data_IF_782063549264
#
_entry.id   IF_782063549264
#
_cell.length_a   1.000
_cell.length_b   1.000
_cell.length_c   1.000
_cell.angle_alpha   90.00
_cell.angle_beta   90.00
_cell.angle_gamma   90.00
#
_symmetry.space_group_name_H-M   'P 1'
#
loop_
_entity.id
_entity.type
_entity.pdbx_description
1 polymer ?
#
# COMPACT_ATOMS: atom_id res chain seq x y z
N UNK A 1 1.00 -7.19 -11.43
CA UNK A 1 -0.09 -7.28 -12.45
C UNK A 1 -1.46 -6.77 -12.16
N UNK A 2 -1.00 -5.33 -11.45
CA UNK A 2 -2.14 -3.88 -11.44
C UNK A 2 -1.95 -3.10 -12.36
N UNK A 3 -1.88 -1.76 -11.72
CA UNK A 3 -2.07 -0.62 -12.44
C UNK A 3 -0.26 0.25 -12.60
N UNK A 4 0.00 1.08 -13.45
CA UNK A 4 1.49 2.28 -13.11
C UNK A 4 0.89 3.39 -13.47
N UNK A 5 1.38 4.20 -12.48
CA UNK A 5 1.61 5.83 -13.00
C UNK A 5 2.83 6.21 -13.14
N UNK A 6 3.01 7.48 -13.90
CA UNK A 6 4.21 8.15 -14.58
C UNK A 6 4.39 9.64 -14.39
N UNK A 7 5.50 9.83 -13.42
CA UNK A 7 5.64 11.20 -13.73
C UNK A 7 6.73 11.85 -14.63
N UNK A 8 6.87 12.45 -15.71
CA UNK A 8 7.79 12.80 -16.72
C UNK A 8 8.64 13.90 -16.13
N UNK A 9 8.37 14.76 -15.15
CA UNK A 9 9.35 15.59 -14.94
C UNK A 9 10.36 14.97 -13.57
N UNK A 10 9.85 13.85 -13.08
CA UNK A 10 10.76 13.63 -12.08
C UNK A 10 11.86 11.48 -13.22
N UNK A 11 11.19 11.70 -14.37
CA UNK A 11 11.17 10.30 -15.13
C UNK A 11 11.02 9.44 -13.98
N UNK A 12 10.10 9.16 -13.06
CA UNK A 12 9.53 7.82 -12.47
C UNK A 12 8.66 6.99 -12.49
N UNK A 13 8.39 6.05 -12.99
CA UNK A 13 7.21 4.96 -12.86
C UNK A 13 7.00 4.62 -11.46
N UNK A 14 5.94 4.62 -11.36
CA UNK A 14 5.12 4.08 -9.93
C UNK A 14 4.01 2.43 -9.84
N UNK A 15 4.37 1.54 -9.27
CA UNK A 15 3.64 0.25 -8.96
C UNK A 15 3.59 -0.15 -7.95
N UNK A 16 2.79 -1.25 -7.34
CA UNK A 16 2.77 -2.19 -6.40
C UNK A 16 3.64 -3.57 -6.93
N UNK A 17 4.20 -3.96 -5.75
CA UNK A 17 4.65 -5.64 -6.03
C UNK A 17 3.29 -6.32 -5.28
N UNK A 18 3.44 -7.42 -5.72
CA UNK A 18 2.16 -8.87 -4.99
C UNK A 18 2.92 -9.19 -4.13
N UNK A 19 2.03 -10.21 -3.56
CA UNK A 19 2.22 -10.84 -2.34
C UNK A 19 3.44 -11.81 -2.30
N UNK A 20 4.06 -12.35 -1.09
CA UNK A 20 4.93 -13.39 -1.02
C UNK A 20 4.23 -14.59 -1.29
N UNK A 21 5.22 -15.78 -1.85
CA UNK A 21 4.74 -17.32 -1.77
C UNK A 21 5.80 -18.06 -0.73
N UNK A 22 5.10 -19.18 -0.38
CA UNK A 22 3.43 -19.85 -0.88
C UNK A 22 2.67 -18.87 0.10
N UNK A 23 1.29 -18.97 0.33
CA UNK A 23 -0.09 -18.54 0.62
C UNK A 23 0.75 -18.65 2.69
N UNK A 24 1.02 -19.82 2.78
CA UNK A 24 1.57 -20.26 4.23
C UNK A 24 2.82 -19.36 5.18
N UNK A 25 2.17 -19.05 5.44
CA UNK A 25 3.53 -17.67 6.45
C UNK A 25 4.82 -18.20 7.15
N UNK A 26 4.30 -19.35 7.59
CA UNK A 26 5.11 -20.02 8.62
C UNK A 26 6.31 -20.73 7.92
N UNK A 27 6.55 -21.07 6.45
CA UNK A 27 6.97 -21.91 5.73
C UNK A 27 8.24 -20.80 5.17
N UNK A 28 8.04 -19.18 5.43
CA UNK A 28 8.54 -18.68 4.41
C UNK A 28 9.12 -17.47 5.52
N UNK A 29 9.65 -17.45 6.75
CA UNK A 29 10.16 -16.62 8.03
C UNK A 29 11.16 -15.49 7.27
N UNK A 30 10.62 -14.17 8.21
CA UNK A 30 11.02 -12.73 7.87
C UNK A 30 9.90 -11.85 7.06
N UNK A 31 10.69 -10.52 6.67
CA UNK A 31 10.05 -9.87 5.99
C UNK A 31 9.20 -9.96 4.76
N UNK A 32 9.87 -10.90 4.19
CA UNK A 32 9.85 -10.83 2.68
C UNK A 32 10.37 -10.58 1.49
N UNK A 33 10.66 -9.20 1.80
CA UNK A 33 11.15 -8.32 0.90
C UNK A 33 11.99 -8.54 -0.10
N UNK A 34 11.36 -7.74 -1.49
CA UNK A 34 10.19 -6.47 -1.78
C UNK A 34 9.07 -6.81 -2.39
N UNK A 35 8.36 -7.69 -1.71
CA UNK A 35 6.95 -7.86 -1.96
C UNK A 35 5.80 -7.18 -1.39
N UNK A 36 4.73 -6.89 -1.57
CA UNK A 36 4.20 -5.73 -1.22
C UNK A 36 4.38 -4.43 -0.60
N UNK A 37 5.28 -4.31 -1.89
CA UNK A 37 6.43 -2.60 -1.98
C UNK A 37 5.29 -1.65 -2.86
N UNK A 38 5.81 -0.05 -2.91
CA UNK A 38 5.07 0.55 -3.36
C UNK A 38 6.69 1.37 -3.87
N UNK A 39 7.00 1.35 -5.54
CA UNK A 39 8.10 1.54 -5.78
C UNK A 39 8.13 3.01 -6.58
N UNK A 40 9.27 3.70 -6.49
CA UNK A 40 9.35 4.61 -7.68
C UNK A 40 10.72 4.19 -8.59
N UNK A 41 10.78 3.77 -9.55
CA UNK A 41 11.71 3.46 -10.72
C UNK A 41 11.86 4.46 -11.54
N UNK A 42 13.45 4.66 -11.89
CA UNK A 42 13.70 5.53 -12.76
C UNK A 42 13.36 5.21 -14.63
N UNK A 43 12.70 5.68 -15.30
CA UNK A 43 11.86 4.84 -16.59
C UNK A 43 13.14 4.40 -17.80
N UNK A 44 13.94 5.13 -17.53
CA UNK A 44 15.41 4.53 -18.72
C UNK A 44 16.53 3.32 -17.96
N UNK A 45 16.28 3.44 -16.66
CA UNK A 45 17.21 2.30 -16.43
C UNK A 45 16.52 0.95 -15.40
N UNK A 46 15.40 1.56 -14.80
CA UNK A 46 14.48 0.42 -14.21
C UNK A 46 15.04 0.82 -12.63
N UNK A 47 15.78 1.39 -12.27
CA UNK A 47 16.67 1.48 -10.88
C UNK A 47 15.10 2.03 -10.26
N UNK A 48 15.44 1.56 -8.69
CA UNK A 48 14.41 1.99 -7.88
C UNK A 48 15.43 3.23 -7.34
N UNK A 49 14.50 4.40 -7.51
CA UNK A 49 14.68 5.87 -6.69
C UNK A 49 14.30 5.17 -4.89
N UNK A 50 13.07 4.42 -4.84
CA UNK A 50 12.53 4.34 -3.25
C UNK A 50 12.10 3.28 -3.27
N UNK A 51 11.65 2.69 -2.46
CA UNK A 51 10.62 1.49 -2.02
C UNK A 51 10.45 1.34 -0.98
N UNK A 52 8.66 1.11 -0.51
CA UNK A 52 8.21 1.21 0.62
C UNK A 52 7.30 0.21 0.79
N UNK A 53 8.17 -0.59 1.73
CA UNK A 53 7.12 -2.44 1.73
C UNK A 53 5.95 -2.11 2.88
N UNK A 54 4.77 -2.22 2.54
CA UNK A 54 3.55 -2.10 3.16
C UNK A 54 3.41 -2.77 4.15
N UNK A 55 3.40 -4.64 3.40
CA UNK A 55 2.96 -5.07 4.59
C UNK A 55 3.91 -6.54 4.73
N UNK A 56 5.06 -5.99 5.56
CA UNK A 56 6.29 -6.44 5.89
C UNK A 56 5.83 -8.26 5.99
N UNK A 57 5.81 -9.41 5.90
CA UNK A 57 5.55 -10.99 6.13
C UNK A 57 3.94 -11.14 6.05
N UNK A 58 3.67 -10.35 5.12
CA UNK A 58 2.43 -11.05 4.53
C UNK A 58 1.75 -12.29 5.23
N UNK A 59 0.55 -12.24 5.54
CA UNK A 59 0.28 -13.79 6.28
C UNK A 59 -1.70 -13.56 5.24
N UNK A 60 -2.21 -12.88 4.64
CA UNK A 60 -3.12 -12.65 4.45
C UNK A 60 -3.59 -12.69 2.95
N UNK A 61 -2.79 -12.63 2.37
CA UNK A 61 -2.55 -12.15 0.10
C UNK A 61 -2.85 -11.04 0.07
N UNK A 62 -2.59 -10.21 0.82
CA UNK A 62 -2.79 -8.46 0.55
C UNK A 62 -2.09 -7.78 -0.60
N UNK A 63 -2.06 -8.55 -1.89
CA UNK A 63 -1.23 -8.30 -3.22
C UNK A 63 -0.94 -6.92 -3.36
N UNK A 64 -0.22 -6.18 -2.76
CA UNK A 64 -0.03 -4.70 -2.91
C UNK A 64 0.02 -4.26 -4.23
N UNK A 65 -0.60 -4.35 -5.59
CA UNK A 65 -0.54 -4.14 -6.74
C UNK A 65 -2.07 -3.49 -7.26
N UNK A 66 -2.18 -2.43 -6.47
CA UNK A 66 -3.47 -1.27 -6.55
C UNK A 66 -3.09 -0.55 -7.17
N UNK A 67 -4.11 0.48 -8.08
CA UNK A 67 -3.92 1.84 -8.20
C UNK A 67 -2.76 2.80 -7.58
N UNK A 68 -1.82 3.53 -8.35
CA UNK A 68 -1.37 4.50 -7.83
C UNK A 68 -1.65 6.01 -8.43
N UNK A 69 -2.03 6.36 -7.89
CA UNK A 69 -3.34 7.86 -8.22
C UNK A 69 -1.64 9.48 -8.03
N UNK A 70 -1.48 9.74 -9.32
CA UNK A 70 -0.84 10.98 -8.65
C UNK A 70 -1.39 12.36 -8.68
N UNK A 71 -1.21 13.58 -6.92
CA UNK A 71 -1.70 14.42 -7.55
C UNK A 71 -0.48 15.60 -6.46
N UNK A 72 -1.06 16.81 -6.95
CA UNK A 72 -0.02 17.85 -6.21
C UNK A 72 -1.49 18.60 -5.00
N UNK A 73 -0.96 18.32 -3.90
CA UNK A 73 -2.23 18.74 -3.55
C UNK A 73 -0.91 20.01 -1.95
N UNK A 74 -1.55 20.76 -0.86
CA UNK A 74 -1.30 21.45 -0.05
C UNK A 74 -1.01 20.12 1.25
N UNK A 75 -0.05 19.94 1.72
CA UNK A 75 0.36 19.07 2.95
C UNK A 75 0.69 20.15 3.98
N UNK A 76 0.29 20.23 5.03
CA UNK A 76 0.67 21.72 5.81
C UNK A 76 0.94 22.76 5.41
N UNK A 77 0.05 23.16 4.36
CA UNK A 77 0.71 24.24 3.51
C UNK A 77 1.24 24.30 2.78
N UNK A 78 2.48 23.27 2.46
CA UNK A 78 2.94 23.42 1.36
C UNK A 78 2.36 22.51 0.31
N UNK A 79 2.73 22.85 -0.63
CA UNK A 79 2.39 22.28 -2.40
C UNK A 79 3.69 20.90 -2.09
N UNK A 80 3.05 19.75 -2.06
CA UNK A 80 3.71 18.89 -2.53
C UNK A 80 3.18 17.81 -2.93
N UNK A 81 3.97 17.03 -4.33
CA UNK A 81 3.97 15.82 -5.49
C UNK A 81 3.50 14.72 -4.45
N UNK A 82 2.47 14.09 -4.82
CA UNK A 82 1.62 13.36 -3.68
C UNK A 82 1.40 12.00 -4.72
N UNK A 83 1.57 10.70 -4.09
CA UNK A 83 1.40 9.77 -5.03
C UNK A 83 0.29 9.01 -3.60
N UNK A 84 -1.15 8.50 -4.23
CA UNK A 84 -1.97 7.63 -3.23
C UNK A 84 -2.18 6.60 -3.60
N UNK A 85 -2.22 5.76 -3.02
CA UNK A 85 -2.52 4.45 -3.35
C UNK A 85 -3.38 3.47 -2.51
N UNK A 86 -4.76 3.00 -2.54
CA UNK A 86 -5.22 2.06 -1.07
C UNK A 86 -4.83 0.98 -1.49
N UNK A 87 -4.39 0.26 -0.65
CA UNK A 87 -4.09 -0.83 -0.66
C UNK A 87 -4.96 -2.49 -0.13
N UNK A 88 -5.19 -3.76 -0.62
CA UNK A 88 -5.90 -4.40 -0.20
C UNK A 88 -5.95 -5.24 1.14
N UNK A 89 -5.05 -4.44 2.01
CA UNK A 89 -4.73 -4.07 3.45
C UNK A 89 -5.66 -3.72 3.91
N UNK A 90 -6.61 -2.94 3.09
CA UNK A 90 -7.49 -1.41 3.66
C UNK A 90 -7.23 -0.09 4.20
N UNK A 91 -5.49 -0.16 4.25
CA UNK A 91 -5.03 1.38 4.61
C UNK A 91 -5.03 1.54 3.02
N UNK A 92 -5.22 3.54 3.27
CA UNK A 92 -4.98 4.53 2.16
C UNK A 92 -3.81 4.83 3.00
N UNK A 93 -2.93 4.98 1.76
CA UNK A 93 -1.50 5.35 1.80
C UNK A 93 -1.19 6.83 0.86
N UNK A 94 -0.77 7.75 1.44
CA UNK A 94 -0.45 8.95 0.67
C UNK A 94 1.26 8.97 0.80
N UNK A 95 2.00 9.00 0.10
CA UNK A 95 3.40 9.27 0.02
C UNK A 95 4.00 10.31 -0.98
N UNK A 96 5.21 11.10 -0.94
CA UNK A 96 5.78 12.24 -1.21
C UNK A 96 6.47 11.09 -2.51
N UNK A 97 5.38 11.29 -4.32
CA UNK A 97 6.54 10.50 -5.11
C UNK A 97 7.64 10.87 -5.38
N UNK A 98 8.14 11.82 -5.07
CA UNK A 98 10.18 12.51 -5.13
C UNK A 98 10.99 11.11 -4.68
N UNK A 99 10.67 10.77 -2.82
CA UNK A 99 11.33 10.67 -2.11
C UNK A 99 11.53 9.29 -1.48
N UNK A 100 9.75 9.29 -1.81
CA UNK A 100 9.10 7.96 -1.13
C UNK A 100 8.78 8.03 0.31
N UNK A 101 8.80 9.70 1.39
CA UNK A 101 8.23 9.57 2.41
C UNK A 101 7.20 9.48 2.62
N UNK A 102 6.46 9.00 3.71
CA UNK A 102 5.20 8.67 4.26
C UNK A 102 4.73 9.66 5.17
N UNK A 103 3.42 10.19 4.45
CA UNK A 103 2.47 11.41 4.78
C UNK A 103 1.43 11.07 5.26
N UNK A 104 0.82 10.21 5.04
CA UNK A 104 -0.75 9.31 5.56
C UNK A 104 -0.69 7.78 5.24
N UNK A 105 -1.39 6.74 6.05
CA UNK A 105 -1.41 5.28 6.10
C UNK A 105 -2.65 5.57 7.09
N UNK A 106 -4.11 5.65 6.53
CA UNK A 106 -5.26 5.37 7.70
C UNK A 106 -5.96 4.09 6.99
N UNK A 107 -7.06 3.77 7.70
CA UNK A 107 -7.84 2.60 7.29
C UNK A 107 -8.89 3.46 6.22
N UNK A 108 -9.67 2.77 5.44
CA UNK A 108 -10.23 2.98 4.96
C UNK A 108 -11.61 2.60 5.49
N UNK A 109 -11.56 1.54 6.22
CA UNK A 109 -12.72 1.40 6.93
C UNK A 109 -12.60 0.92 8.04
N UNK A 110 -13.53 1.35 9.11
CA UNK A 110 -13.10 0.75 10.90
C UNK A 110 -12.82 -0.86 11.29
N UNK A 111 -13.57 -1.37 10.34
CA UNK A 111 -13.42 -2.83 10.78
C UNK A 111 -12.27 -3.44 10.27
N UNK A 112 -11.34 -2.58 9.28
CA UNK A 112 -9.90 -3.43 9.26
C UNK A 112 -9.18 -3.70 11.00
N UNK A 113 -8.79 -4.41 10.99
CA UNK A 113 -8.58 -5.19 12.72
C UNK A 113 -7.24 -6.12 12.62
N UNK A 114 -6.24 -6.35 11.38
CA UNK A 114 -5.05 -6.94 11.21
C UNK A 114 -4.23 -5.51 11.82
N UNK A 115 -4.11 -4.79 11.32
CA UNK A 115 -3.43 -3.66 11.99
C UNK A 115 -4.16 -2.90 13.05
N UNK A 116 -3.74 -2.51 14.14
CA UNK A 116 -4.36 -1.17 15.33
C UNK A 116 -4.19 -0.23 14.42
N UNK A 117 -2.71 0.52 13.90
CA UNK A 117 -2.64 1.68 12.76
C UNK A 117 -0.97 1.07 11.88
N UNK A 118 -0.69 2.01 11.32
CA UNK A 118 0.54 2.52 11.13
C UNK A 118 1.20 3.37 11.88
N UNK A 119 2.38 2.73 12.18
CA UNK A 119 3.31 4.05 12.88
C UNK A 119 3.92 5.03 11.60
N UNK A 120 3.82 6.25 11.89
CA UNK A 120 4.03 7.01 10.27
C UNK A 120 5.88 7.48 11.07
N UNK A 121 6.59 7.24 11.92
CA UNK A 121 7.71 7.35 12.20
C UNK A 121 8.71 6.13 11.97
N UNK A 122 8.30 4.74 12.23
CA UNK A 122 9.12 3.56 12.21
C UNK A 122 8.44 3.28 10.50
N UNK A 123 7.84 4.01 9.54
CA UNK A 123 6.92 3.51 8.63
C UNK A 123 6.18 1.96 8.64
N UNK A 124 6.04 1.47 9.82
CA UNK A 124 5.28 -0.26 9.73
C UNK A 124 3.99 -0.03 10.15
N UNK A 125 3.62 -1.43 9.82
CA UNK A 125 1.92 -1.39 9.88
C UNK A 125 2.06 -2.48 11.89
N UNK A 126 1.33 -1.83 12.83
CA UNK A 126 1.63 -2.11 14.07
C UNK A 126 0.54 -3.33 14.33
N UNK A 127 1.13 -4.69 14.30
CA UNK A 127 0.30 -6.05 13.75
C UNK A 127 -0.73 -5.99 14.99
N UNK A 128 -1.52 -6.65 14.90
CA UNK A 128 -2.72 -7.29 15.91
C UNK A 128 -2.77 -8.65 15.99
N UNK A 129 -1.30 -9.43 17.05
CA UNK A 129 -1.63 -11.06 16.68
C UNK A 129 -3.04 -11.78 16.69
N UNK A 130 -4.34 -11.18 17.54
CA UNK A 130 -5.62 -11.83 17.46
C UNK A 130 -5.81 -11.97 15.81
N UNK A 131 -5.33 -11.23 15.23
CA UNK A 131 -5.77 -11.51 13.51
C UNK A 131 -4.75 -11.78 12.42
N UNK A 132 -3.71 -12.62 13.36
CA UNK A 132 -2.87 -12.90 12.54
C UNK A 132 -3.05 -15.18 11.96
N UNK A 133 -2.67 -15.36 10.63
CA UNK A 133 -2.54 -16.71 10.20
C UNK A 133 -1.23 -17.16 10.64
N UNK A 134 -1.73 -18.31 11.21
CA UNK A 134 -0.32 -19.42 11.27
C UNK A 134 -0.36 -20.60 11.21
N UNK A 135 0.37 -21.70 11.04
CA UNK A 135 0.15 -23.40 10.85
C UNK A 135 -0.62 -23.36 11.94
N UNK A 136 -1.30 -24.57 12.41
CA UNK A 136 -1.75 -25.48 13.29
C UNK A 136 -3.26 -24.44 13.84
N UNK A 137 -3.56 -23.08 13.60
CA UNK A 137 -4.26 -22.43 13.86
C UNK A 137 -5.21 -21.75 12.91
N UNK A 138 -6.67 -21.64 13.61
CA UNK A 138 -7.46 -20.79 12.62
C UNK A 138 -7.65 -19.87 12.68
N UNK A 139 -7.29 -18.75 12.11
CA UNK A 139 -7.71 -17.37 12.44
C UNK A 139 -9.02 -17.09 11.91
N UNK A 140 -9.84 -15.89 12.57
CA UNK A 140 -11.31 -16.01 12.16
C UNK A 140 -11.27 -14.46 12.00
N UNK A 141 -12.32 -13.95 11.56
CA UNK A 141 -13.17 -12.56 11.86
C UNK A 141 -12.05 -11.75 11.15
N UNK A 142 -11.23 -12.22 10.36
CA UNK A 142 -9.78 -11.23 9.87
C UNK A 142 -10.42 -10.41 8.92
N UNK A 143 -10.51 -8.34 9.08
CA UNK A 143 -10.97 -7.87 8.21
C UNK A 143 -9.64 -7.34 7.73
N UNK A 144 -9.02 -6.73 6.45
CA UNK A 144 -9.68 -7.33 5.48
C UNK A 144 -9.69 -9.03 4.83
N UNK A 145 -10.56 -9.47 3.96
CA UNK A 145 -10.23 -10.87 3.33
C UNK A 145 -9.04 -10.89 2.73
N UNK A 146 -9.06 -12.17 2.23
CA UNK A 146 -7.97 -12.01 1.08
C UNK A 146 -7.96 -11.11 -0.08
N UNK A 147 -9.13 -11.26 -0.50
CA UNK A 147 -9.52 -10.02 -1.68
C UNK A 147 -9.69 -8.79 -1.40
N UNK A 148 -9.31 -8.43 0.19
CA UNK A 148 -9.35 -6.99 0.20
C UNK A 148 -10.61 -5.88 0.52
N UNK A 149 -10.05 -4.73 1.11
CA UNK A 149 -11.03 -3.58 0.67
C UNK A 149 -11.00 -2.75 0.00
N UNK A 150 -9.91 -2.78 -0.96
CA UNK A 150 -9.75 -2.85 -2.49
C UNK A 150 -9.03 -3.41 -3.41
N UNK A 151 -9.49 -3.81 -4.26
CA UNK A 151 -9.20 -4.63 -5.93
C UNK A 151 -8.17 -4.01 -6.58
N UNK A 152 -8.63 -4.42 -7.91
CA UNK A 152 -7.90 -4.05 -9.03
C UNK A 152 -8.43 -3.04 -9.82
N UNK A 153 -9.73 -2.49 -8.81
CA UNK A 153 -10.42 -1.24 -9.30
C UNK A 153 -9.53 0.02 -9.29
N UNK A 154 -9.71 0.83 -10.76
CA UNK A 154 -9.35 1.81 -10.68
C UNK A 154 -10.38 2.95 -10.73
N UNK A 155 -9.71 3.93 -9.22
CA UNK A 155 -10.50 4.70 -9.07
C UNK A 155 -10.28 6.14 -9.32
N UNK A 156 -11.31 7.56 -9.35
CA UNK A 156 -11.29 8.70 -9.66
C UNK A 156 -10.75 9.40 -9.06
N UNK A 157 -10.40 10.95 -9.39
CA UNK A 157 -9.57 11.53 -8.42
C UNK A 157 -9.90 13.33 -9.35
N UNK A 158 -10.79 13.88 -8.65
CA UNK A 158 -11.24 15.58 -8.94
C UNK A 158 -10.23 16.32 -8.29
N UNK A 159 -9.69 17.25 -9.34
CA UNK A 159 -8.64 17.96 -8.45
C UNK A 159 -9.08 19.74 -8.13
N UNK A 160 -10.59 19.78 -8.42
CA UNK A 160 -11.58 20.62 -8.08
C UNK A 160 -11.88 20.90 -6.46
N UNK A 161 -12.38 19.72 -6.47
CA UNK A 161 -12.95 19.63 -4.80
C UNK A 161 -11.34 18.81 -4.43
N UNK A 162 -10.71 17.93 -4.56
CA UNK A 162 -9.26 17.02 -4.56
C UNK A 162 -9.91 16.17 -3.49
N UNK A 163 -11.08 15.50 -4.19
CA UNK A 163 -11.99 14.16 -3.78
C UNK A 163 -11.08 12.90 -4.49
N UNK A 164 -10.71 12.36 -3.83
CA UNK A 164 -10.43 10.58 -4.40
C UNK A 164 -11.81 9.72 -4.18
N UNK A 165 -12.56 9.07 -5.53
CA UNK A 165 -13.61 8.64 -4.97
C UNK A 165 -13.27 6.92 -5.74
N UNK A 166 -13.42 6.19 -4.33
CA UNK A 166 -12.82 4.75 -4.18
C UNK A 166 -13.81 3.88 -4.24
N UNK A 167 -14.07 3.15 -5.30
CA UNK A 167 -14.55 1.65 -5.00
C UNK A 167 -14.33 0.77 -4.03
N UNK A 168 -14.51 1.03 -2.76
CA UNK A 168 -14.50 -0.28 -1.74
C UNK A 168 -15.12 -1.44 -2.25
N UNK A 169 -14.50 -2.63 -1.56
CA UNK A 169 -15.41 -4.11 -1.47
C UNK A 169 -15.89 -4.36 0.04
#
# INVERSE_FOLDING_TARGET
WGWYAYDPKLNLFYYGSGNPAPWNETMRPGDNKWTMTIWGRDLDTGMAKWGYQKTPHDEWDFAGVNQMVLTDQPVNGKMTPLLSHIDRNGILYTLNRENGNLIVAEKVDPAVNVFKKVDLKSGTPVRDPEFATRMDHKGTNICPSAMGFHNQGVDSYDPESRTLYAGLN
#
